data_IF_351850116908
#
_entry.id   IF_351850116908
#
_cell.length_a   1.000
_cell.length_b   1.000
_cell.length_c   1.000
_cell.angle_alpha   90.00
_cell.angle_beta   90.00
_cell.angle_gamma   90.00
#
_symmetry.space_group_name_H-M   'P 1'
#
loop_
_entity.id
_entity.type
_entity.pdbx_description
1 polymer ?
#
# COMPACT_ATOMS: atom_id res chain seq x y z
N UNK A 1 -7.95 -29.39 -15.82
CA UNK A 1 -8.69 -28.37 -14.80
C UNK A 1 -8.64 -27.11 -15.33
N UNK A 2 -9.47 -26.47 -16.03
CA UNK A 2 -9.56 -25.33 -16.33
C UNK A 2 -9.71 -24.39 -15.94
N UNK A 3 -8.14 -24.09 -15.94
CA UNK A 3 -8.21 -22.56 -15.08
C UNK A 3 -9.02 -21.52 -15.83
N UNK A 4 -9.42 -21.02 -14.89
CA UNK A 4 -10.63 -19.74 -15.00
C UNK A 4 -10.00 -18.31 -15.67
N UNK A 5 -10.42 -18.50 -16.97
CA UNK A 5 -10.43 -17.57 -17.67
C UNK A 5 -10.62 -16.09 -16.64
N UNK A 6 -10.01 -15.06 -16.49
CA UNK A 6 -10.39 -13.45 -15.32
C UNK A 6 -11.86 -13.45 -16.19
N UNK A 7 -12.86 -13.05 -15.52
CA UNK A 7 -13.81 -12.31 -15.52
C UNK A 7 -13.82 -11.12 -16.01
N UNK A 8 -13.67 -10.70 -17.07
CA UNK A 8 -13.34 -9.00 -17.48
C UNK A 8 -14.82 -8.40 -16.73
N UNK A 9 -13.74 -7.09 -15.99
CA UNK A 9 -14.17 -6.37 -15.21
C UNK A 9 -15.29 -4.52 -16.19
N UNK A 10 -15.82 -5.70 -17.46
CA UNK A 10 -15.94 -4.39 -18.54
C UNK A 10 -17.00 -2.98 -17.93
N UNK A 11 -17.65 -3.42 -17.12
CA UNK A 11 -18.14 -2.30 -16.39
C UNK A 11 -17.79 -1.41 -15.56
N UNK A 12 -16.67 -1.92 -14.97
CA UNK A 12 -15.30 -0.91 -14.00
C UNK A 12 -14.20 -0.36 -14.83
N UNK A 13 -14.17 -1.10 -16.17
CA UNK A 13 -13.43 -0.28 -17.24
C UNK A 13 -14.10 0.95 -18.21
N UNK A 14 -15.07 0.60 -18.27
CA UNK A 14 -16.14 1.78 -18.65
C UNK A 14 -16.18 2.79 -18.12
N UNK A 15 -16.60 2.72 -16.29
CA UNK A 15 -16.59 3.70 -15.30
C UNK A 15 -15.34 4.51 -14.98
N UNK A 16 -14.04 3.84 -15.24
CA UNK A 16 -12.80 4.62 -14.88
C UNK A 16 -12.75 5.16 -16.22
N UNK A 17 -12.81 4.71 -17.24
CA UNK A 17 -12.89 5.62 -19.03
C UNK A 17 -13.56 7.12 -19.16
N UNK A 18 -14.76 7.07 -18.27
CA UNK A 18 -15.91 8.12 -17.75
C UNK A 18 -15.50 8.98 -16.78
N UNK A 19 -14.94 8.25 -15.51
CA UNK A 19 -15.24 9.60 -14.53
C UNK A 19 -13.80 9.37 -14.34
N UNK A 20 -12.32 8.71 -14.77
CA UNK A 20 -11.44 9.00 -14.17
C UNK A 20 -11.06 8.05 -12.57
N UNK A 21 -12.33 7.75 -12.30
CA UNK A 21 -11.66 7.13 -10.53
C UNK A 21 -12.87 6.06 -10.85
N UNK A 22 -12.68 4.97 -9.58
CA UNK A 22 -13.88 3.97 -9.46
C UNK A 22 -13.66 3.41 -7.94
N UNK A 23 -14.64 2.56 -7.47
CA UNK A 23 -14.63 1.99 -6.16
C UNK A 23 -14.71 0.32 -6.44
N UNK A 24 -13.37 -0.14 -5.85
CA UNK A 24 -13.57 -1.79 -6.27
C UNK A 24 -13.69 -2.03 -4.43
N UNK A 25 -14.43 -2.80 -4.27
CA UNK A 25 -14.62 -3.40 -2.69
C UNK A 25 -13.72 -4.30 -2.47
N UNK A 26 -13.36 -4.77 -1.32
CA UNK A 26 -12.50 -5.91 -0.90
C UNK A 26 -11.32 -6.45 -2.37
N UNK A 27 -10.79 -5.29 -2.61
CA UNK A 27 -9.41 -5.54 -3.32
C UNK A 27 -8.54 -6.35 -2.98
N UNK A 28 -8.14 -6.30 -1.72
CA UNK A 28 -7.64 -7.32 -1.07
C UNK A 28 -8.79 -8.51 -0.17
N UNK A 29 -7.61 -9.57 0.11
CA UNK A 29 -7.99 -10.58 1.00
C UNK A 29 -8.33 -10.09 2.24
N UNK A 30 -8.98 -10.79 3.40
CA UNK A 30 -8.54 -10.71 4.51
C UNK A 30 -7.50 -10.56 5.32
N UNK A 31 -6.51 -11.93 4.78
CA UNK A 31 -5.53 -12.34 5.05
C UNK A 31 -4.52 -11.58 4.94
N UNK A 32 -4.21 -10.75 3.56
CA UNK A 32 -3.59 -9.58 3.06
C UNK A 32 -3.74 -8.59 4.17
N UNK A 33 -5.39 -7.98 4.10
CA UNK A 33 -5.27 -6.81 5.39
C UNK A 33 -5.01 -7.08 6.09
N UNK A 34 -4.87 -8.36 6.92
CA UNK A 34 -4.38 -8.35 8.37
C UNK A 34 -3.12 -8.52 8.42
N UNK A 35 -2.33 -8.51 7.38
CA UNK A 35 -1.07 -8.94 7.21
C UNK A 35 -0.71 -7.68 7.21
N UNK A 36 -0.61 -6.40 6.05
CA UNK A 36 -0.49 -4.96 6.10
C UNK A 36 -1.02 -4.38 7.91
N UNK A 37 -1.79 -4.76 7.86
CA UNK A 37 -2.24 -4.49 9.56
C UNK A 37 -1.17 -4.37 10.25
N UNK A 38 -0.79 -5.81 10.64
CA UNK A 38 -0.08 -6.10 11.73
C UNK A 38 1.66 -5.46 11.12
N UNK A 39 1.82 -5.28 10.67
CA UNK A 39 3.16 -4.40 9.73
C UNK A 39 3.20 -3.39 10.43
N UNK A 40 2.02 -2.63 9.71
CA UNK A 40 1.49 -0.80 9.98
C UNK A 40 1.65 -0.80 11.57
N UNK A 41 0.88 -1.91 12.27
CA UNK A 41 0.92 -1.77 13.66
C UNK A 41 2.36 -2.00 14.65
N UNK A 42 3.01 -2.77 14.18
CA UNK A 42 4.47 -2.67 14.02
C UNK A 42 5.05 -1.68 13.95
N UNK A 43 5.19 -0.83 12.90
CA UNK A 43 5.82 0.11 12.43
C UNK A 43 5.46 1.34 12.77
N UNK A 44 4.22 1.25 13.40
CA UNK A 44 3.62 2.55 14.43
C UNK A 44 4.37 2.50 16.24
N UNK A 45 4.23 1.29 16.21
CA UNK A 45 4.94 0.96 17.84
C UNK A 45 6.34 1.40 17.91
N UNK A 46 7.26 0.68 17.04
CA UNK A 46 8.57 1.37 16.83
C UNK A 46 9.07 2.49 16.75
N UNK A 47 8.12 3.61 15.89
CA UNK A 47 8.08 4.84 15.76
C UNK A 47 8.33 5.77 17.10
N UNK A 48 7.96 5.01 18.02
CA UNK A 48 8.06 5.47 19.44
C UNK A 48 9.42 5.66 19.67
N UNK A 49 10.42 4.88 19.63
CA UNK A 49 11.81 5.43 19.86
C UNK A 49 12.62 6.31 18.69
N UNK A 50 11.17 6.96 18.03
CA UNK A 50 12.48 7.96 16.83
C UNK A 50 11.93 9.36 17.17
N UNK A 51 12.27 10.29 17.43
CA UNK A 51 12.14 11.73 17.79
C UNK A 51 12.33 12.12 16.44
N UNK A 52 12.86 12.01 15.50
CA UNK A 52 12.55 12.38 13.86
C UNK A 52 12.68 11.11 12.64
N UNK A 53 12.31 11.02 11.12
CA UNK A 53 12.32 11.21 10.78
C UNK A 53 13.61 10.11 10.49
N UNK A 54 13.17 8.55 10.16
CA UNK A 54 14.19 7.25 10.45
C UNK A 54 13.86 6.56 9.40
N UNK A 55 15.13 5.89 9.25
CA UNK A 55 15.11 4.48 8.23
C UNK A 55 15.69 5.51 6.88
N UNK A 56 16.29 4.68 6.29
CA UNK A 56 16.95 4.90 4.52
C UNK A 56 16.24 4.00 4.15
N UNK A 57 15.97 4.70 3.03
CA UNK A 57 15.59 4.07 1.39
C UNK A 57 16.86 3.94 0.15
N UNK A 58 17.02 3.34 -0.73
CA UNK A 58 18.33 3.35 -1.34
C UNK A 58 19.10 4.88 -1.66
N UNK A 59 18.08 5.69 -2.10
CA UNK A 59 18.56 7.38 -2.23
C UNK A 59 18.70 8.00 -0.99
N UNK A 60 18.54 7.46 0.28
CA UNK A 60 19.12 8.36 1.65
C UNK A 60 18.02 9.09 2.27
N UNK A 61 16.85 8.62 1.43
CA UNK A 61 15.62 9.54 2.14
C UNK A 61 14.92 8.36 3.30
N UNK A 62 14.39 9.52 4.47
CA UNK A 62 14.20 8.38 5.57
C UNK A 62 12.86 7.78 4.87
N UNK A 63 13.25 6.61 5.48
CA UNK A 63 11.74 5.58 5.19
C UNK A 63 10.83 5.63 5.90
N UNK A 64 10.80 6.12 7.18
CA UNK A 64 9.74 6.58 7.97
C UNK A 64 9.85 7.80 8.48
N UNK A 65 8.48 8.15 7.97
CA UNK A 65 8.23 9.80 8.26
C UNK A 65 7.34 10.19 9.24
N UNK A 66 7.63 10.92 10.43
CA UNK A 66 6.76 11.08 11.72
C UNK A 66 6.33 12.79 11.75
N UNK A 67 4.91 12.92 12.21
CA UNK A 67 4.52 13.87 12.13
C UNK A 67 5.32 14.33 13.57
N UNK A 68 6.14 15.93 12.74
CA UNK A 68 6.87 16.36 14.03
C UNK A 68 6.62 16.99 14.95
N UNK A 69 5.00 17.61 14.92
CA UNK A 69 4.51 18.49 15.89
C UNK A 69 3.59 17.69 17.00
N UNK A 70 3.47 16.84 16.10
CA UNK A 70 2.78 15.34 17.32
C UNK A 70 3.53 14.43 18.45
N UNK A 71 4.35 14.23 16.91
CA UNK A 71 5.14 12.72 17.57
C UNK A 71 5.88 12.46 19.07
N UNK A 72 5.52 11.50 19.66
CA UNK A 72 5.98 11.65 20.85
C UNK A 72 6.02 9.99 21.34
N UNK A 73 6.46 9.54 21.91
CA UNK A 73 7.32 8.07 22.77
C UNK A 73 5.72 7.92 23.37
N UNK A 74 4.96 8.99 24.38
CA UNK A 74 3.09 8.50 24.09
C UNK A 74 2.26 8.60 22.95
N UNK A 75 2.74 9.78 22.14
CA UNK A 75 1.96 9.72 21.19
C UNK A 75 2.68 9.31 19.73
N UNK A 76 2.67 7.77 19.42
CA UNK A 76 3.24 7.62 17.73
C UNK A 76 2.53 8.35 16.94
N UNK A 77 3.20 9.24 16.73
CA UNK A 77 2.98 9.94 14.63
C UNK A 77 3.42 9.49 13.88
N UNK A 78 3.66 8.06 13.53
CA UNK A 78 4.04 7.65 12.21
C UNK A 78 2.66 8.01 10.77
N UNK A 79 3.66 9.12 10.32
CA UNK A 79 2.67 9.62 8.54
C UNK A 79 3.15 8.99 7.86
N UNK A 80 3.62 8.40 7.21
CA UNK A 80 4.47 7.62 6.28
C UNK A 80 5.28 6.95 5.88
N UNK A 81 5.09 5.16 5.39
CA UNK A 81 6.27 4.55 5.33
C UNK A 81 6.71 4.57 3.66
N UNK A 82 7.74 5.00 3.28
CA UNK A 82 8.02 4.50 1.43
C UNK A 82 8.62 3.78 1.29
N UNK A 83 8.55 2.89 0.23
CA UNK A 83 9.19 1.42 -0.47
C UNK A 83 8.72 0.66 0.68
N UNK A 84 7.64 0.32 0.92
CA UNK A 84 7.30 -1.08 2.28
C UNK A 84 7.47 -2.10 1.41
N UNK A 85 7.64 -2.61 0.72
CA UNK A 85 7.48 -3.72 -0.23
C UNK A 85 8.82 -3.77 -0.13
N UNK A 86 9.58 -2.96 -0.28
CA UNK A 86 11.34 -3.65 0.16
C UNK A 86 11.68 -4.08 1.53
N UNK A 87 10.91 -4.20 2.66
CA UNK A 87 11.28 -4.15 3.71
C UNK A 87 10.01 -5.05 4.60
N UNK A 88 8.99 -5.40 4.02
CA UNK A 88 7.92 -6.31 4.05
C UNK A 88 7.33 -7.29 3.24
N UNK A 89 7.26 -8.34 3.64
CA UNK A 89 6.64 -9.41 2.87
C UNK A 89 5.28 -9.16 2.21
N UNK A 90 4.34 -8.84 3.59
CA UNK A 90 3.18 -8.70 3.29
C UNK A 90 2.45 -7.38 2.16
N UNK A 91 3.34 -6.77 2.46
CA UNK A 91 3.60 -5.42 0.99
C UNK A 91 3.53 -5.98 -0.31
N UNK A 92 4.89 -6.33 -0.21
CA UNK A 92 5.61 -7.08 -1.51
C UNK A 92 4.09 -7.71 -2.61
N UNK A 93 4.02 -9.17 -1.48
CA UNK A 93 2.65 -10.02 -1.55
C UNK A 93 1.48 -9.29 -2.63
N UNK A 94 0.99 -8.08 -2.04
CA UNK A 94 -0.30 -7.12 -2.45
C UNK A 94 0.57 -6.63 -3.39
N UNK A 95 1.78 -5.79 -3.20
CA UNK A 95 1.96 -5.36 -4.98
C UNK A 95 2.04 -5.94 -5.93
N UNK A 96 2.50 -7.53 -6.01
CA UNK A 96 2.61 -8.63 -6.86
C UNK A 96 1.25 -9.37 -7.33
N UNK A 97 0.55 -9.44 -6.23
CA UNK A 97 -1.25 -10.08 -6.36
C UNK A 97 -2.18 -9.56 -5.65
N UNK A 98 -2.93 -8.77 -6.21
CA UNK A 98 -4.31 -8.63 -5.82
C UNK A 98 -5.38 -8.18 -6.68
N UNK A 99 -6.90 -8.46 -6.70
CA UNK A 99 -7.26 -7.98 -7.45
C UNK A 99 -7.70 -6.21 -8.36
N UNK A 100 -7.13 -5.76 -7.50
CA UNK A 100 -6.98 -4.40 -7.96
C UNK A 100 -6.09 -3.95 -9.40
N UNK A 101 -5.05 -4.85 -9.26
CA UNK A 101 -3.88 -5.28 -9.90
C UNK A 101 -4.51 -5.28 -11.18
N UNK A 102 -5.66 -7.15 -11.03
CA UNK A 102 -6.27 -7.28 -12.57
C UNK A 102 -6.73 -6.52 -13.15
N UNK A 103 -7.85 -5.50 -12.35
CA UNK A 103 -8.44 -4.64 -12.77
C UNK A 103 -7.76 -3.48 -13.40
N UNK A 104 -6.18 -3.08 -12.99
CA UNK A 104 -5.27 -1.80 -13.62
C UNK A 104 -4.98 -2.54 -14.71
N UNK A 105 -4.70 -3.68 -15.01
CA UNK A 105 -4.30 -4.77 -16.47
C UNK A 105 -5.53 -5.01 -17.38
N UNK A 106 -6.72 -4.79 -17.09
CA UNK A 106 -7.89 -4.57 -17.27
C UNK A 106 -7.99 -3.41 -18.03
N UNK A 107 -7.11 -2.48 -17.51
CA UNK A 107 -7.59 -0.77 -18.22
C UNK A 107 -6.40 -0.12 -18.62
N UNK A 108 -5.68 -0.60 -18.33
CA UNK A 108 -4.08 -0.46 -19.01
C UNK A 108 -3.59 -1.05 -20.21
N UNK A 109 -4.11 -2.87 -19.75
CA UNK A 109 -3.23 -3.64 -21.06
C UNK A 109 -1.79 -4.42 -19.86
N UNK A 110 -1.63 -5.33 -20.06
CA UNK A 110 -1.02 -6.36 -19.53
C UNK A 110 0.42 -5.63 -19.39
N UNK A 111 0.94 -4.63 -20.41
CA UNK A 111 2.47 -4.08 -19.86
C UNK A 111 2.77 -2.67 -18.76
N UNK A 112 2.34 -3.25 -17.70
CA UNK A 112 2.42 -2.28 -16.68
C UNK A 112 3.82 -2.55 -15.65
N UNK A 113 4.00 -1.52 -15.30
CA UNK A 113 5.18 -1.57 -14.16
C UNK A 113 4.84 -1.29 -12.63
N UNK A 114 5.15 -1.79 -11.55
CA UNK A 114 5.36 -1.40 -10.57
C UNK A 114 6.84 -0.28 -10.05
N UNK A 115 6.16 1.09 -9.76
CA UNK A 115 7.13 1.74 -9.82
C UNK A 115 7.52 2.38 -8.63
N UNK A 116 6.59 2.47 -7.61
CA UNK A 116 6.45 3.08 -6.63
C UNK A 116 5.59 3.03 -5.59
N UNK A 117 5.63 2.46 -4.05
CA UNK A 117 4.41 2.28 -3.34
C UNK A 117 5.15 2.93 -1.95
N UNK A 118 3.83 3.38 -1.40
CA UNK A 118 3.94 4.27 0.01
C UNK A 118 2.72 3.73 0.83
N UNK A 119 2.74 3.61 1.98
CA UNK A 119 1.72 3.80 2.82
C UNK A 119 1.67 5.41 3.28
N UNK A 120 0.56 5.79 3.32
CA UNK A 120 0.02 6.99 4.04
C UNK A 120 -0.81 6.70 5.33
N UNK A 121 -0.47 7.45 6.58
CA UNK A 121 -1.12 7.25 7.38
C UNK A 121 -1.75 8.73 7.99
N UNK A 122 -2.98 8.78 8.47
CA UNK A 122 -3.85 9.83 8.79
C UNK A 122 -3.86 9.31 10.62
N UNK A 123 -3.75 10.33 11.14
CA UNK A 123 -3.43 10.01 12.34
C UNK A 123 -4.98 10.91 13.21
N UNK A 124 -5.44 10.04 14.03
CA UNK A 124 -7.00 10.31 14.37
C UNK A 124 -6.56 12.18 14.83
#
# INVERSE_FOLDING_TARGET
MENGKPIKNTNLVEKFQKDGFLILENALTDSQLLALNSDLSMWVEESRNNEKPYGKIMDGRPRFDLQVDTHSFDNPALRRVTSPAEISQACLDVVKDNQALDLVSDIFGPNIKHWTNKINLKLP
#
